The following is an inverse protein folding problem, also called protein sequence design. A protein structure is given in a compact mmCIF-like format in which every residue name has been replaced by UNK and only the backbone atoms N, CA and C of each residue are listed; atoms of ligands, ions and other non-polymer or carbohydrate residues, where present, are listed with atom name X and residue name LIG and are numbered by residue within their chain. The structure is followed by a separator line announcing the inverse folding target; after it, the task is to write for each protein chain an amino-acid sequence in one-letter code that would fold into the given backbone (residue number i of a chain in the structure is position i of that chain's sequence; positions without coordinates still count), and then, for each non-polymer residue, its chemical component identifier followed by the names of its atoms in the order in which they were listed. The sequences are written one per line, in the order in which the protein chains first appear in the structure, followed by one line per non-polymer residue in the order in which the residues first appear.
data_IF_000173430087
#
_entry.id   IF_000173430087
#
_cell.length_a   1.000
_cell.length_b   1.000
_cell.length_c   1.000
_cell.angle_alpha   90.00
_cell.angle_beta   90.00
_cell.angle_gamma   90.00
#
_symmetry.space_group_name_H-M   'P 1'
#
loop_
_entity.id
_entity.type
_entity.pdbx_description
1 polymer ?
#
# COMPACT_ATOMS: atom_id res chain seq x y z
N UNK A 1 2.69 -25.66 -6.75
CA UNK A 1 2.27 -24.97 -5.68
C UNK A 1 1.40 -23.44 -6.08
N UNK A 2 0.59 -23.37 -5.38
CA UNK A 2 -0.76 -22.12 -5.30
C UNK A 2 0.21 -20.65 -5.11
N UNK A 3 0.58 -19.53 -6.01
CA UNK A 3 1.56 -18.07 -5.57
C UNK A 3 0.27 -17.68 -4.24
N UNK A 4 0.86 -17.43 -3.23
CA UNK A 4 0.49 -16.51 -2.76
C UNK A 4 0.27 -14.93 -2.38
N UNK A 5 0.80 -14.19 -3.66
CA UNK A 5 1.31 -13.07 -3.80
C UNK A 5 0.30 -13.03 -5.79
N UNK A 6 -0.52 -12.42 -5.23
CA UNK A 6 -1.69 -12.07 -6.35
C UNK A 6 -1.25 -10.85 -6.65
N UNK A 7 -1.60 -10.75 -8.38
CA UNK A 7 -1.36 -8.87 -9.26
C UNK A 7 -2.44 -9.18 -10.14
N UNK A 8 -3.23 -7.80 -9.89
CA UNK A 8 -4.15 -7.82 -10.84
C UNK A 8 -4.09 -6.62 -11.62
N UNK A 9 -4.01 -6.33 -12.38
CA UNK A 9 -4.26 -5.58 -13.57
C UNK A 9 -4.92 -4.64 -13.53
N UNK A 10 -5.13 -3.34 -14.08
CA UNK A 10 -5.58 -2.32 -14.32
C UNK A 10 -7.08 -2.43 -13.41
N UNK A 11 -7.10 -2.47 -11.96
CA UNK A 11 -7.80 -2.21 -11.47
C UNK A 11 -7.56 -0.51 -10.85
N UNK A 12 -7.09 -0.14 -11.11
CA UNK A 12 -7.41 1.67 -11.27
C UNK A 12 -6.96 2.47 -12.73
N UNK A 13 -7.50 3.07 -13.08
CA UNK A 13 -7.27 3.77 -14.64
C UNK A 13 -6.31 4.55 -14.46
N UNK A 14 -5.04 4.82 -15.49
CA UNK A 14 -4.25 5.97 -15.62
C UNK A 14 -4.42 6.87 -15.06
N UNK A 15 -5.97 7.55 -15.28
CA UNK A 15 -6.77 9.11 -15.13
C UNK A 15 -6.38 9.30 -13.29
N UNK A 16 -6.79 7.51 -12.91
CA UNK A 16 -7.30 7.55 -11.18
C UNK A 16 -5.72 7.99 -10.89
N UNK A 17 -4.88 6.94 -11.41
CA UNK A 17 -3.67 7.11 -10.52
C UNK A 17 -2.84 8.14 -10.63
N UNK A 18 -3.13 9.38 -11.83
CA UNK A 18 -2.27 10.05 -11.96
C UNK A 18 -2.84 11.09 -11.21
N UNK A 19 -4.46 11.39 -10.80
CA UNK A 19 -5.48 12.03 -9.91
C UNK A 19 -4.84 12.47 -8.88
N UNK A 20 -4.21 11.03 -7.83
CA UNK A 20 -3.40 10.70 -6.87
C UNK A 20 -2.30 11.29 -6.69
N UNK A 21 -1.61 11.38 -7.99
CA UNK A 21 -0.14 11.76 -7.85
C UNK A 21 -0.10 13.28 -7.64
N UNK A 22 -0.65 13.87 -8.81
CA UNK A 22 -1.23 15.32 -8.57
C UNK A 22 -1.94 15.78 -7.39
N UNK A 23 -2.41 15.54 -6.96
CA UNK A 23 -3.18 15.59 -5.07
C UNK A 23 -2.22 15.91 -3.99
N UNK A 24 -0.95 15.25 -4.32
CA UNK A 24 0.39 15.21 -3.48
C UNK A 24 0.51 16.40 -3.00
N UNK A 25 1.12 17.42 -3.81
CA UNK A 25 1.96 18.39 -3.31
C UNK A 25 0.97 19.48 -3.31
N UNK A 26 -0.35 19.24 -3.43
CA UNK A 26 -1.63 20.40 -2.60
C UNK A 26 -1.41 19.86 -1.35
N UNK A 27 -1.73 18.22 -0.67
CA UNK A 27 -1.89 17.65 0.51
C UNK A 27 -0.37 17.95 1.36
N UNK A 28 0.44 18.06 0.74
CA UNK A 28 1.51 18.65 1.32
C UNK A 28 1.46 20.25 1.83
N UNK A 29 1.08 21.14 0.97
CA UNK A 29 0.87 22.60 1.12
C UNK A 29 -0.56 22.98 2.08
N UNK A 30 -1.25 21.98 1.97
CA UNK A 30 -2.56 22.05 2.63
C UNK A 30 -2.26 21.81 4.13
N UNK A 31 -1.49 20.97 4.11
CA UNK A 31 -1.21 20.09 5.57
C UNK A 31 0.08 20.85 6.62
N UNK A 32 1.25 20.85 5.35
CA UNK A 32 2.66 21.08 6.27
C UNK A 32 2.86 22.15 7.32
N UNK A 33 1.70 23.09 7.75
CA UNK A 33 1.84 24.23 8.45
C UNK A 33 0.73 23.39 9.98
N UNK A 34 0.26 22.68 10.18
CA UNK A 34 -0.70 22.38 11.08
C UNK A 34 -0.03 20.97 12.02
N UNK A 35 0.66 20.50 11.81
CA UNK A 35 1.75 19.48 12.68
C UNK A 35 0.77 18.17 12.89
N UNK A 36 -0.59 18.18 12.41
CA UNK A 36 -1.23 17.49 12.18
C UNK A 36 -0.76 15.58 12.10
N UNK A 37 -1.39 15.07 13.61
CA UNK A 37 -0.61 14.11 13.58
C UNK A 37 -1.76 13.09 12.97
N UNK A 38 -1.65 11.66 13.07
CA UNK A 38 -2.58 10.52 12.70
C UNK A 38 -2.82 10.03 14.21
N UNK A 39 -4.05 9.71 14.66
CA UNK A 39 -4.34 9.03 15.77
C UNK A 39 -3.49 7.93 16.74
N UNK A 40 -2.56 7.05 15.80
CA UNK A 40 -1.16 6.87 16.59
C UNK A 40 -0.15 8.07 17.15
N UNK A 41 -0.56 9.34 16.77
CA UNK A 41 0.64 10.56 17.08
C UNK A 41 1.69 10.38 15.90
N UNK A 42 1.15 9.46 14.71
CA UNK A 42 2.76 9.66 13.76
C UNK A 42 2.02 11.02 13.15
N UNK A 43 2.84 12.09 12.40
CA UNK A 43 3.00 12.88 11.48
C UNK A 43 2.47 12.32 10.15
N UNK A 44 1.25 13.30 9.91
CA UNK A 44 0.67 12.51 8.05
C UNK A 44 1.73 12.99 6.93
N UNK A 45 2.70 13.70 7.19
CA UNK A 45 3.99 13.93 6.54
C UNK A 45 5.49 13.09 6.60
N UNK A 46 5.92 12.34 6.46
CA UNK A 46 7.32 11.85 6.68
C UNK A 46 7.94 11.79 5.32
N UNK A 47 9.27 12.08 5.84
CA UNK A 47 10.25 12.12 4.85
C UNK A 47 11.44 10.80 5.71
N UNK A 48 11.72 9.54 5.17
CA UNK A 48 12.19 8.92 5.53
C UNK A 48 14.04 8.69 5.08
N UNK A 49 14.95 8.99 5.75
CA UNK A 49 16.58 9.31 4.92
C UNK A 49 17.25 8.15 6.04
N UNK A 50 17.71 7.24 5.89
CA UNK A 50 17.88 6.56 6.96
C UNK A 50 18.74 5.55 5.58
N UNK A 51 20.13 4.84 6.01
CA UNK A 51 20.88 3.54 5.42
C UNK A 51 19.94 2.45 4.81
N UNK A 52 18.41 2.13 5.56
CA UNK A 52 17.92 1.17 4.67
C UNK A 52 16.48 1.40 4.22
N UNK A 53 16.53 3.16 4.22
CA UNK A 53 15.15 3.16 3.58
C UNK A 53 15.40 4.86 3.14
N UNK A 54 14.63 5.39 2.14
CA UNK A 54 14.60 6.25 2.52
C UNK A 54 13.23 6.56 0.59
N UNK A 55 12.02 7.33 1.40
CA UNK A 55 10.99 7.74 0.75
C UNK A 55 10.44 8.75 1.54
N UNK A 56 9.66 9.89 0.68
CA UNK A 56 8.36 10.30 1.05
C UNK A 56 7.01 9.32 1.51
N UNK A 57 6.37 9.83 2.39
CA UNK A 57 5.32 8.94 2.73
C UNK A 57 4.15 9.89 3.57
N UNK A 58 3.13 9.98 2.76
CA UNK A 58 1.80 10.65 3.76
C UNK A 58 0.58 9.66 3.88
N UNK A 59 0.08 9.95 4.79
CA UNK A 59 -0.94 9.49 5.43
C UNK A 59 -2.10 9.67 3.94
N UNK A 60 -2.61 7.91 3.85
CA UNK A 60 -3.23 7.75 2.61
C UNK A 60 -4.96 9.18 2.67
N UNK A 61 -5.79 8.92 3.62
CA UNK A 61 -6.88 9.51 3.88
C UNK A 61 -6.42 10.97 3.35
N UNK A 62 -5.58 11.47 3.71
CA UNK A 62 -5.17 13.24 3.55
C UNK A 62 -5.10 13.30 2.33
N UNK A 63 -4.19 12.89 1.27
CA UNK A 63 -4.33 12.52 -0.10
C UNK A 63 -5.36 12.50 -0.77
N UNK A 64 -6.35 11.39 -0.22
CA UNK A 64 -7.74 11.42 -1.22
C UNK A 64 -8.71 11.95 -0.69
N UNK A 65 -8.58 13.30 0.59
CA UNK A 65 -9.33 13.71 0.71
C UNK A 65 -9.39 15.14 0.24
N UNK A 66 -8.08 15.32 -0.62
CA UNK A 66 -7.45 16.47 -1.45
C UNK A 66 -8.67 16.07 -3.11
N UNK A 67 -8.05 14.71 -3.29
CA UNK A 67 -8.98 14.50 -4.68
C UNK A 67 -10.61 14.38 -3.99
N UNK A 68 -10.68 14.12 -3.29
CA UNK A 68 -12.28 13.65 -2.98
C UNK A 68 -13.04 15.78 -3.27
N UNK A 69 -12.08 16.53 -2.50
CA UNK A 69 -12.75 18.05 -2.85
C UNK A 69 -12.67 18.19 -4.70
N UNK A 70 -11.77 17.55 -5.46
CA UNK A 70 -11.62 17.61 -6.47
C UNK A 70 -13.05 16.84 -7.78
N UNK A 71 -13.00 15.65 -7.41
CA UNK A 71 -13.55 14.71 -7.93
C UNK A 71 -14.82 13.62 -7.32
N UNK A 72 -14.71 14.06 -6.17
CA UNK A 72 -16.09 13.56 -5.09
C UNK A 72 -15.92 11.62 -4.97
N UNK A 73 -15.12 10.70 -5.30
CA UNK A 73 -15.20 9.25 -5.63
C UNK A 73 -14.09 8.31 -5.22
N UNK A 74 -13.07 9.12 -4.90
CA UNK A 74 -12.15 8.29 -4.98
C UNK A 74 -11.64 7.55 -3.58
N UNK A 75 -12.73 7.51 -2.43
CA UNK A 75 -12.42 6.28 -1.64
C UNK A 75 -13.55 5.36 -1.39
N UNK A 76 -14.56 5.89 -2.26
CA UNK A 76 -15.49 4.47 -2.51
C UNK A 76 -14.92 3.92 -3.19
N UNK A 77 -13.93 4.53 -4.38
CA UNK A 77 -13.41 3.25 -5.33
C UNK A 77 -12.42 2.66 -4.84
N UNK A 78 -11.35 3.58 -3.95
CA UNK A 78 -10.26 2.19 -3.28
C UNK A 78 -11.15 1.49 -2.22
N UNK A 79 -12.37 1.60 -1.67
CA UNK A 79 -13.11 0.67 -1.11
C UNK A 79 -13.55 -0.38 -1.94
N UNK A 80 -14.27 -0.44 -2.39
CA UNK A 80 -14.59 -1.21 -3.90
C UNK A 80 -13.65 -1.87 -4.39
N UNK A 81 -12.38 -1.74 -4.74
CA UNK A 81 -11.48 -2.17 -5.44
C UNK A 81 -10.60 -3.34 -4.12
N UNK A 82 -10.68 -2.94 -2.74
CA UNK A 82 -10.29 -3.36 -1.70
C UNK A 82 -11.06 -4.38 -1.60
N UNK A 83 -12.24 -4.36 -1.36
CA UNK A 83 -13.18 -5.16 -1.21
C UNK A 83 -13.04 -6.50 -2.33
N UNK A 84 -13.24 -6.13 -3.19
CA UNK A 84 -13.53 -6.91 -4.63
C UNK A 84 -12.19 -7.96 -4.57
N UNK A 85 -10.81 -7.12 -4.37
CA UNK A 85 -9.50 -7.83 -4.58
C UNK A 85 -9.70 -8.75 -3.29
N UNK A 86 -9.89 -8.65 -2.53
CA UNK A 86 -10.11 -9.33 -0.44
C UNK A 86 -11.16 -10.69 -1.46
N UNK A 87 -12.13 -10.53 -2.02
CA UNK A 87 -13.19 -11.69 -2.30
C UNK A 87 -12.48 -12.39 -2.84
N UNK A 88 -11.85 -12.11 -4.04
CA UNK A 88 -11.01 -12.95 -5.32
C UNK A 88 -9.79 -13.65 -4.50
N UNK A 89 -9.42 -12.54 -3.61
CA UNK A 89 -8.23 -13.21 -2.80
C UNK A 89 -8.66 -14.76 -1.77
N UNK A 90 -10.14 -14.51 -1.50
CA UNK A 90 -10.58 -15.29 -0.73
C UNK A 90 -10.94 -16.51 -1.06
N UNK A 91 -11.59 -16.62 -2.36
CA UNK A 91 -11.79 -17.15 -3.49
C UNK A 91 -10.98 -18.74 -3.82
N UNK A 92 -9.89 -17.42 -3.76
CA UNK A 92 -8.42 -18.65 -4.73
C UNK A 92 -7.97 -19.32 -2.87
N UNK A 93 -8.03 -18.77 -2.11
CA UNK A 93 -7.96 -19.15 -0.70
C UNK A 93 -9.16 -19.68 0.03
N UNK A 94 -9.96 -20.55 -0.32
CA UNK A 94 -11.56 -20.26 0.81
C UNK A 94 -11.23 -20.46 2.06
N UNK A 95 -9.71 -21.12 3.08
CA UNK A 95 -9.83 -20.91 4.39
C UNK A 95 -9.67 -19.02 4.47
N UNK A 96 -9.73 -18.33 3.67
CA UNK A 96 -9.19 -17.33 4.61
C UNK A 96 -10.75 -16.75 4.67
N UNK A 97 -11.58 -17.24 3.71
CA UNK A 97 -13.55 -16.67 3.80
C UNK A 97 -13.75 -17.39 5.01
N UNK A 98 -13.59 -18.81 5.03
CA UNK A 98 -13.76 -19.34 6.42
C UNK A 98 -13.81 -18.84 7.94
N UNK A 99 -12.03 -18.73 7.80
CA UNK A 99 -11.87 -18.19 9.87
C UNK A 99 -11.79 -16.90 9.25
N UNK A 100 -11.63 -16.18 8.56
CA UNK A 100 -11.03 -14.64 8.72
C UNK A 100 -12.45 -13.73 7.98
N UNK A 101 -12.75 -13.75 7.15
CA UNK A 101 -14.42 -12.78 6.66
C UNK A 101 -15.38 -12.89 7.49
N UNK A 102 -16.01 -14.86 7.93
CA UNK A 102 -16.42 -14.64 8.88
C UNK A 102 -16.47 -15.06 10.53
N UNK A 103 -15.95 -14.97 10.41
CA UNK A 103 -15.07 -14.59 12.39
C UNK A 103 -14.54 -13.29 12.81
N UNK A 104 -13.80 -12.84 11.94
CA UNK A 104 -13.44 -11.66 12.12
C UNK A 104 -13.83 -10.52 11.28
N UNK A 105 -13.59 -9.30 11.59
CA UNK A 105 -14.14 -8.14 10.68
C UNK A 105 -12.61 -7.52 9.83
N UNK A 106 -12.52 -7.54 9.05
CA UNK A 106 -11.15 -7.04 8.07
C UNK A 106 -10.89 -5.73 7.92
N UNK A 107 -10.42 -4.71 8.27
CA UNK A 107 -10.31 -3.57 8.02
C UNK A 107 -9.19 -2.90 7.48
N UNK A 108 -9.02 -2.36 6.33
CA UNK A 108 -8.26 -1.93 5.73
C UNK A 108 -7.89 0.34 6.06
N UNK A 109 -8.07 0.37 7.21
CA UNK A 109 -8.53 2.20 6.96
C UNK A 109 -7.21 2.97 7.03
N UNK A 110 -5.55 2.53 7.51
CA UNK A 110 -4.52 2.71 7.58
C UNK A 110 -3.63 2.16 6.31
N UNK A 111 -3.52 3.79 5.57
CA UNK A 111 -2.84 3.41 4.11
C UNK A 111 -2.03 4.30 4.06
N UNK A 112 -0.89 4.26 3.15
CA UNK A 112 -0.06 5.46 3.02
C UNK A 112 0.22 6.09 1.71
N UNK A 113 0.57 7.00 0.89
CA UNK A 113 1.18 7.20 -0.47
C UNK A 113 2.62 7.81 -0.69
N UNK A 114 2.75 6.85 -1.12
CA UNK A 114 4.90 7.23 -1.03
C UNK A 114 5.62 7.51 -2.54
N UNK A 115 6.29 8.09 -2.10
CA UNK A 115 7.41 8.69 -3.48
C UNK A 115 8.74 8.24 -2.91
N UNK A 116 9.20 7.13 -4.31
CA UNK A 116 10.67 6.59 -4.30
C UNK A 116 11.41 7.23 -5.24
N UNK A 117 11.88 8.16 -4.89
CA UNK A 117 12.88 9.07 -6.34
C UNK A 117 14.20 7.78 -6.85
N UNK A 118 14.42 8.28 -7.99
CA UNK A 118 15.01 7.60 -8.28
C UNK A 118 16.41 7.26 -7.61
N UNK A 119 16.67 5.91 -7.49
CA UNK A 119 18.25 5.85 -6.38
C UNK A 119 17.75 5.75 -4.81
N UNK A 120 16.71 5.98 -4.69
CA UNK A 120 16.42 5.90 -3.24
C UNK A 120 15.39 4.53 -2.99
N UNK A 121 14.96 3.84 -1.70
CA UNK A 121 14.15 2.87 -1.71
C UNK A 121 13.88 1.95 -0.33
N UNK A 122 13.19 1.13 -0.34
CA UNK A 122 13.16 0.44 0.72
C UNK A 122 14.14 -0.40 0.91
N UNK A 123 15.57 -0.57 1.22
CA UNK A 123 16.34 -1.55 0.65
C UNK A 123 16.58 -2.96 1.91
N UNK A 124 16.08 -2.62 2.92
CA UNK A 124 16.14 -3.60 4.10
C UNK A 124 14.67 -4.56 4.17
N UNK A 125 15.21 -5.68 4.25
CA UNK A 125 14.56 -6.48 4.24
C UNK A 125 13.34 -6.88 5.07
N UNK A 126 12.32 -6.88 4.77
CA UNK A 126 11.26 -6.72 6.01
C UNK A 126 9.79 -7.76 5.84
N UNK A 127 9.62 -8.18 6.68
CA UNK A 127 8.09 -8.44 6.70
C UNK A 127 6.82 -6.74 7.48
N UNK A 128 5.57 -7.42 7.11
CA UNK A 128 4.68 -6.13 7.81
C UNK A 128 4.29 -6.69 8.91
N UNK A 129 4.02 -7.96 9.46
CA UNK A 129 3.57 -8.22 10.64
C UNK A 129 4.69 -8.14 11.89
N UNK A 130 5.69 -7.44 11.86
CA UNK A 130 7.20 -7.09 12.47
C UNK A 130 7.27 -6.62 14.33
N UNK A 131 5.88 -6.38 14.70
CA UNK A 131 5.76 -6.08 16.18
C UNK A 131 4.50 -6.00 17.25
N UNK A 132 4.47 -6.30 17.63
CA UNK A 132 3.48 -6.49 18.15
C UNK A 132 1.86 -6.11 18.20
N UNK A 133 2.37 -4.58 18.26
CA UNK A 133 1.23 -3.21 17.73
C UNK A 133 0.91 -3.48 16.14
N UNK A 134 1.41 -4.18 15.69
CA UNK A 134 1.41 -4.55 13.93
C UNK A 134 0.78 -6.01 13.59
N UNK A 135 0.64 -6.84 14.82
CA UNK A 135 0.22 -8.02 14.58
C UNK A 135 -1.27 -9.11 13.83
N UNK A 136 -1.46 -7.51 13.66
CA UNK A 136 -3.21 -7.50 13.53
C UNK A 136 -3.38 -7.67 11.83
N UNK A 137 -1.93 -6.80 11.38
CA UNK A 137 -1.47 -7.12 9.77
C UNK A 137 -1.85 -8.78 9.21
N UNK A 138 -3.02 -8.67 7.81
CA UNK A 138 -3.03 -10.10 7.75
C UNK A 138 -2.59 -10.13 6.56
N UNK A 139 -2.86 -9.28 5.60
CA UNK A 139 -2.35 -9.09 3.74
C UNK A 139 -2.16 -7.69 3.92
N UNK A 140 -0.83 -7.35 3.11
CA UNK A 140 -0.80 -6.07 2.51
C UNK A 140 -1.34 -6.02 1.03
N UNK A 141 -1.41 -4.77 0.94
CA UNK A 141 -1.82 -4.16 -0.40
C UNK A 141 -0.87 -2.93 -1.12
N UNK A 142 -0.57 -3.45 -2.08
CA UNK A 142 0.16 -2.08 -2.69
C UNK A 142 -0.14 -1.61 -4.09
N UNK A 143 -1.24 -0.74 -4.57
CA UNK A 143 -1.27 -0.24 -5.63
C UNK A 143 -0.22 0.53 -6.18
N UNK A 144 0.52 0.35 -7.72
CA UNK A 144 1.51 0.68 -8.06
C UNK A 144 0.77 2.02 -8.58
N UNK A 145 0.69 3.47 -8.72
CA UNK A 145 0.53 4.70 -9.43
C UNK A 145 1.11 5.18 -10.94
N UNK A 146 2.30 4.44 -11.12
CA UNK A 146 2.66 4.75 -12.23
C UNK A 146 3.77 3.79 -12.58
N UNK A 147 3.87 3.66 -14.01
CA UNK A 147 4.71 2.51 -14.40
C UNK A 147 6.45 2.80 -13.98
N UNK A 148 7.33 2.36 -13.89
CA UNK A 148 8.96 2.78 -14.41
C UNK A 148 8.96 1.12 -14.67
N UNK A 149 10.12 1.58 -15.72
CA UNK A 149 10.61 0.73 -16.76
C UNK A 149 12.06 0.10 -16.43
N UNK A 150 12.66 0.62 -15.47
CA UNK A 150 13.76 0.02 -15.07
C UNK A 150 13.85 0.40 -13.33
N UNK A 151 14.05 -0.90 -12.68
CA UNK A 151 14.22 -1.22 -11.33
C UNK A 151 12.93 -0.90 -10.46
N UNK A 152 12.77 -0.36 -9.09
CA UNK A 152 11.48 -0.73 -8.30
C UNK A 152 10.70 -1.46 -8.34
N UNK A 153 10.98 -2.89 -8.12
CA UNK A 153 10.23 -3.68 -8.52
C UNK A 153 10.37 -3.91 -6.69
N UNK A 154 9.05 -4.56 -6.45
CA UNK A 154 9.07 -5.35 -4.65
C UNK A 154 9.81 -6.92 -4.86
N UNK A 155 10.93 -6.89 -4.40
CA UNK A 155 11.40 -8.39 -4.42
C UNK A 155 11.16 -9.19 -3.41
N UNK A 156 10.33 -10.39 -3.37
CA UNK A 156 10.50 -11.27 -2.28
C UNK A 156 11.13 -12.36 -2.20
N UNK A 157 11.85 -12.27 -1.18
CA UNK A 157 13.57 -13.05 -1.14
C UNK A 157 13.06 -14.78 -1.00
N UNK A 158 12.27 -15.50 -0.24
CA UNK A 158 11.58 -16.53 -0.05
C UNK A 158 10.94 -17.07 -1.14
N UNK A 159 10.59 -16.08 -1.68
CA UNK A 159 9.76 -16.61 -3.19
C UNK A 159 10.25 -16.71 -4.55
N UNK A 160 11.75 -15.59 -4.58
CA UNK A 160 12.10 -15.50 -5.77
C UNK A 160 11.47 -15.26 -7.42
N UNK A 161 10.63 -13.59 -6.19
CA UNK A 161 9.98 -13.31 -7.58
C UNK A 161 9.94 -11.81 -6.87
N UNK A 162 10.15 -10.91 -8.36
CA UNK A 162 10.39 -9.55 -8.51
C UNK A 162 8.92 -9.14 -9.12
N UNK A 163 7.89 -8.06 -8.55
CA UNK A 163 6.95 -7.74 -9.36
C UNK A 163 7.18 -6.32 -9.64
N UNK A 164 6.73 -5.97 -10.91
CA UNK A 164 7.73 -4.33 -11.33
C UNK A 164 6.32 -3.70 -11.27
N UNK A 165 6.55 -2.89 -10.98
CA UNK A 165 5.57 -1.74 -11.00
C UNK A 165 5.07 -1.15 -11.97
N UNK A 166 3.78 -1.54 -12.27
CA UNK A 166 3.01 -1.36 -13.52
C UNK A 166 1.66 -0.98 -13.28
N UNK A 167 1.33 0.57 -13.54
CA UNK A 167 0.41 1.49 -13.36
C UNK A 167 -1.23 0.92 -13.36
N UNK A 168 -1.77 1.18 -12.32
CA UNK A 168 -3.10 0.62 -12.41
C UNK A 168 -3.06 -0.44 -11.47
N UNK A 169 -2.18 -1.63 -11.36
CA UNK A 169 -2.33 -2.67 -11.01
C UNK A 169 -1.78 -2.50 -9.30
N UNK A 170 -3.01 -3.91 -9.11
CA UNK A 170 -2.78 -3.98 -7.39
C UNK A 170 -2.02 -5.59 -6.91
N UNK A 171 -1.09 -5.52 -6.01
CA UNK A 171 -0.10 -6.36 -5.33
C UNK A 171 -1.27 -6.85 -4.27
N UNK A 172 -1.61 -8.33 -4.28
CA UNK A 172 -1.66 -8.66 -2.67
C UNK A 172 -0.91 -9.66 -2.14
N UNK A 173 -0.77 -9.58 -1.17
CA UNK A 173 0.18 -10.76 -0.24
C UNK A 173 0.48 -11.05 0.80
N UNK A 174 0.40 -11.99 2.08
CA UNK A 174 0.40 -12.20 3.42
C UNK A 174 1.00 -11.16 4.15
N UNK A 175 0.93 -10.56 5.20
CA UNK A 175 1.73 -9.53 5.78
C UNK A 175 2.69 -10.21 6.72
N UNK A 176 3.10 -12.01 7.08
CA UNK A 176 3.91 -12.69 7.69
C UNK A 176 5.56 -12.91 6.98
N UNK A 177 6.57 -13.25 7.61
CA UNK A 177 7.28 -13.54 7.67
C UNK A 177 8.08 -14.00 6.10
N UNK A 178 7.25 -15.16 5.77
CA UNK A 178 7.33 -16.27 4.71
C UNK A 178 6.89 -14.84 3.52
N UNK A 179 7.02 -13.75 3.28
CA UNK A 179 6.84 -12.83 2.72
C UNK A 179 7.68 -11.78 2.91
N UNK A 180 8.77 -12.13 3.42
CA UNK A 180 10.09 -11.32 3.45
C UNK A 180 10.27 -10.50 2.35
N UNK A 181 9.92 -9.34 2.14
CA UNK A 181 10.14 -8.52 0.62
C UNK A 181 10.99 -7.33 0.94
N UNK A 182 11.49 -6.23 -0.08
CA UNK A 182 12.10 -4.87 -0.06
C UNK A 182 12.00 -4.24 -1.40
N UNK A 183 11.70 -3.16 -1.27
CA UNK A 183 11.38 -1.89 -3.09
C UNK A 183 12.86 -1.75 -2.95
N UNK A 184 12.96 -2.41 -4.46
CA UNK A 184 14.18 -2.03 -5.25
C UNK A 184 14.16 -0.57 -5.51
N UNK A 185 15.07 -0.37 -5.79
CA UNK A 185 15.38 1.58 -6.53
C UNK A 185 14.74 1.53 -7.45
N UNK A 186 14.24 2.62 -7.77
CA UNK A 186 13.58 2.64 -9.36
C UNK A 186 14.84 3.15 -10.15
N UNK A 187 15.06 3.13 -11.16
CA UNK A 187 16.39 3.59 -12.18
C UNK A 187 15.81 4.58 -13.02
N UNK A 188 14.67 4.30 -13.40
CA UNK A 188 14.16 4.53 -15.03
C UNK A 188 13.57 6.26 -14.67
N UNK A 189 12.40 6.45 -13.67
CA UNK A 189 12.13 7.56 -12.84
C UNK A 189 11.48 7.10 -11.35
N UNK A 190 10.96 8.16 -10.69
CA UNK A 190 10.28 8.17 -9.39
C UNK A 190 9.08 7.16 -9.51
N UNK A 191 9.25 6.34 -8.23
CA UNK A 191 8.18 5.17 -8.32
C UNK A 191 6.95 6.15 -7.36
N UNK A 192 6.15 6.06 -7.47
CA UNK A 192 4.16 6.16 -6.52
C UNK A 192 3.82 5.03 -6.28
N UNK A 193 3.41 4.69 -5.19
CA UNK A 193 2.67 3.70 -4.35
C UNK A 193 1.63 4.23 -3.98
N UNK A 194 0.41 3.57 -3.58
CA UNK A 194 -0.33 3.03 -2.10
C UNK A 194 0.14 1.98 -1.53
N UNK A 195 0.06 1.76 -0.45
CA UNK A 195 0.08 0.87 0.47
C UNK A 195 -0.48 0.65 1.65
N UNK A 196 -1.37 -0.46 1.99
CA UNK A 196 -1.80 -0.34 3.55
C UNK A 196 -2.17 -1.94 3.51
N UNK A 197 -2.83 -2.74 4.61
CA UNK A 197 -2.89 -3.52 5.23
C UNK A 197 -4.68 -3.72 5.38
N UNK A 198 -4.93 -5.20 5.07
CA UNK A 198 -6.05 -5.69 6.35
C UNK A 198 -6.15 -6.01 6.65
N UNK A 199 -6.22 -5.60 7.85
CA UNK A 199 -5.96 -6.07 9.71
C UNK A 199 -7.24 -6.42 10.20
N UNK A 200 -7.21 -7.61 10.82
CA UNK A 200 -8.10 -8.18 11.42
C UNK A 200 -8.50 -7.27 12.76
N UNK A 201 -9.62 -7.22 13.19
CA UNK A 201 -10.47 -6.60 13.87
C UNK A 201 -11.22 -7.09 14.80
N UNK A 202 -11.21 -7.81 16.12
CA UNK A 202 -12.04 -8.24 17.09
C UNK A 202 -12.94 -7.44 17.42
N UNK A 203 -14.05 -7.19 17.02
CA UNK A 203 -15.25 -6.45 18.32
C UNK A 203 -15.25 -6.69 19.38
N UNK A 204 -14.70 -6.09 20.85
CA UNK A 204 -15.09 -6.51 22.22
C UNK A 204 -13.79 -7.58 22.59
N UNK A 205 -12.34 -7.18 22.23
CA UNK A 205 -11.27 -7.05 23.17
C UNK A 205 -10.83 -6.06 23.03
#
# INVERSE_FOLDING_TARGET
MKSTIMVTENVFSKEECESIINAVPIAIEKYKHNNVKDNAGQSLIQTVSDVGRQDLQLHGPMVLSVVNEMENKQFARLSETLNSALDVYADEFPIIRKFHIEQCQISYHAFKVQRTKIGEGFHNWHFEATAESLRSRFLTWTLFLNDVDEGGETEFIYKNVRIPPKQGSLCLFPADWTHTHRGNSPISNEKWIMTGWYEYFYPGL
#
